data_IF_912598045930
#
_entry.id   IF_912598045930
#
_cell.length_a   1.000
_cell.length_b   1.000
_cell.length_c   1.000
_cell.angle_alpha   90.00
_cell.angle_beta   90.00
_cell.angle_gamma   90.00
#
_symmetry.space_group_name_H-M   'P 1'
#
loop_
_entity.id
_entity.type
_entity.pdbx_description
1 polymer ?
#
# COMPACT_ATOMS: atom_id res chain seq x y z
N UNK A 1 -10.08 8.38 -30.67
CA UNK A 1 -9.92 9.12 -29.68
C UNK A 1 -10.08 11.07 -29.90
N UNK A 2 -9.98 11.50 -29.01
CA UNK A 2 -10.58 12.77 -29.24
C UNK A 2 -9.41 13.72 -29.94
N UNK A 3 -10.46 14.41 -30.93
CA UNK A 3 -9.48 15.41 -31.90
C UNK A 3 -8.48 16.32 -31.03
N UNK A 4 -7.01 16.48 -31.32
CA UNK A 4 -6.36 17.48 -30.89
C UNK A 4 -6.28 17.28 -29.56
N UNK A 5 -5.92 16.14 -28.88
CA UNK A 5 -5.31 15.82 -27.94
C UNK A 5 -3.88 15.34 -28.25
N UNK A 6 -2.80 16.15 -27.20
CA UNK A 6 -1.13 15.98 -27.29
C UNK A 6 -1.17 14.57 -27.09
N UNK A 7 0.19 13.75 -27.34
CA UNK A 7 0.13 12.66 -26.74
C UNK A 7 0.78 12.49 -25.43
N UNK A 8 0.73 11.76 -24.51
CA UNK A 8 1.08 11.63 -22.92
C UNK A 8 2.57 11.57 -23.24
N UNK A 9 3.21 12.72 -22.61
CA UNK A 9 4.80 12.36 -22.36
C UNK A 9 5.03 10.70 -21.87
N UNK A 10 6.29 10.61 -22.90
CA UNK A 10 7.23 9.15 -22.35
C UNK A 10 7.33 8.80 -20.68
N UNK A 11 8.20 9.63 -20.74
CA UNK A 11 8.27 9.50 -19.15
C UNK A 11 6.81 9.54 -18.36
N UNK A 12 6.11 10.50 -18.23
CA UNK A 12 4.95 10.03 -17.75
C UNK A 12 4.02 9.06 -17.78
N UNK A 13 3.78 8.40 -19.15
CA UNK A 13 3.22 6.96 -19.43
C UNK A 13 4.35 6.02 -18.50
N UNK A 14 5.86 6.17 -18.91
CA UNK A 14 6.56 5.17 -17.93
C UNK A 14 6.27 5.11 -16.03
N UNK A 15 5.82 6.51 -15.35
CA UNK A 15 5.76 6.59 -14.11
C UNK A 15 4.16 5.28 -14.08
N UNK A 16 3.08 6.01 -14.90
CA UNK A 16 1.81 5.18 -14.54
C UNK A 16 1.82 3.71 -14.86
N UNK A 17 2.95 3.63 -15.87
CA UNK A 17 3.08 1.94 -15.74
C UNK A 17 3.65 1.43 -14.70
N UNK A 18 4.90 2.09 -14.07
CA UNK A 18 5.38 1.83 -13.31
C UNK A 18 4.54 1.08 -11.82
N UNK A 19 4.14 2.51 -11.31
CA UNK A 19 2.89 2.64 -10.34
C UNK A 19 2.14 1.51 -10.26
N UNK A 20 2.16 1.27 -11.23
CA UNK A 20 0.41 -0.28 -11.98
C UNK A 20 0.90 -1.69 -11.84
N UNK A 21 2.79 -1.49 -11.57
CA UNK A 21 3.29 -2.62 -11.98
C UNK A 21 3.19 -3.40 -13.41
N UNK A 22 2.79 -2.57 -14.29
CA UNK A 22 2.61 -2.74 -15.89
C UNK A 22 1.30 -3.75 -15.80
N UNK A 23 0.54 -3.66 -15.24
CA UNK A 23 -1.11 -4.72 -14.69
C UNK A 23 -2.26 -3.39 -14.38
N UNK A 24 -3.13 -3.75 -14.51
CA UNK A 24 -4.80 -3.06 -14.66
C UNK A 24 -4.79 -2.80 -13.65
N UNK A 25 -5.01 -1.45 -12.72
CA UNK A 25 -4.82 -0.94 -11.72
C UNK A 25 -6.16 -1.37 -10.77
N UNK A 26 -7.29 -2.17 -11.32
CA UNK A 26 -8.23 -2.41 -10.63
C UNK A 26 -7.94 -3.61 -9.90
N UNK A 27 -7.37 -3.71 -8.26
CA UNK A 27 -7.32 -4.58 -7.46
C UNK A 27 -6.76 -6.13 -7.78
N UNK A 28 -8.27 -6.32 -8.12
CA UNK A 28 -9.10 -7.81 -8.41
C UNK A 28 -8.67 -8.12 -9.70
N UNK A 29 -8.64 -7.46 -10.65
CA UNK A 29 -8.03 -7.77 -12.66
C UNK A 29 -6.81 -8.25 -12.59
N UNK A 30 -6.00 -7.00 -12.24
CA UNK A 30 -4.77 -7.14 -12.44
C UNK A 30 -4.34 -7.89 -13.62
N UNK A 31 -5.01 -7.33 -14.87
CA UNK A 31 -4.66 -8.08 -16.06
C UNK A 31 -3.71 -7.65 -17.57
N UNK A 32 -3.01 -7.90 -18.02
CA UNK A 32 -2.17 -7.27 -19.26
C UNK A 32 -3.00 -7.90 -20.30
N UNK A 33 -2.64 -6.66 -21.91
CA UNK A 33 -2.00 -5.76 -21.17
C UNK A 33 -2.87 -4.57 -20.84
N UNK A 34 -2.17 -3.08 -21.02
CA UNK A 34 -3.09 -1.77 -20.39
C UNK A 34 -3.09 -0.73 -21.31
N UNK A 35 -3.82 0.14 -20.77
CA UNK A 35 -4.01 1.34 -21.81
C UNK A 35 -3.85 2.40 -20.73
N UNK A 36 -3.55 3.62 -20.94
CA UNK A 36 -3.80 4.84 -19.91
C UNK A 36 -4.81 5.86 -20.08
N UNK A 37 -6.03 5.71 -19.00
CA UNK A 37 -7.38 5.69 -18.87
C UNK A 37 -6.68 7.30 -18.10
N UNK A 38 -7.83 8.61 -18.39
CA UNK A 38 -7.66 9.86 -17.39
C UNK A 38 -9.15 9.65 -16.72
N UNK A 39 -8.61 9.60 -15.41
CA UNK A 39 -9.71 9.94 -14.38
C UNK A 39 -10.74 10.84 -14.46
N UNK A 40 -10.43 12.07 -14.49
CA UNK A 40 -11.13 13.18 -15.19
C UNK A 40 -10.69 13.76 -16.43
N UNK A 41 -11.95 13.09 -17.59
CA UNK A 41 -12.05 13.37 -18.99
C UNK A 41 -11.20 14.72 -19.42
N UNK A 42 -10.41 14.32 -20.47
CA UNK A 42 -9.39 15.60 -20.89
C UNK A 42 -9.61 16.60 -21.64
N UNK A 43 -11.24 16.42 -22.11
CA UNK A 43 -12.35 17.84 -22.46
C UNK A 43 -12.09 18.85 -20.96
N UNK A 44 -12.51 18.35 -19.82
CA UNK A 44 -12.71 18.75 -18.95
C UNK A 44 -11.20 19.87 -18.58
N UNK A 45 -10.12 19.04 -18.26
CA UNK A 45 -8.87 19.45 -17.82
C UNK A 45 -7.61 20.11 -19.12
N UNK A 46 -7.89 19.25 -19.76
CA UNK A 46 -7.18 19.47 -20.72
C UNK A 46 -5.05 19.49 -20.65
N UNK A 47 -4.69 18.62 -19.68
CA UNK A 47 -3.50 18.54 -19.05
C UNK A 47 -3.44 16.93 -18.84
N UNK A 48 -2.25 16.81 -18.92
CA UNK A 48 -1.92 15.15 -18.68
C UNK A 48 -1.00 15.43 -17.36
N UNK A 49 -1.47 14.85 -16.30
CA UNK A 49 -1.03 14.99 -14.90
C UNK A 49 -1.27 13.48 -13.91
N UNK A 50 -0.04 13.40 -13.81
CA UNK A 50 0.17 11.79 -12.75
C UNK A 50 -1.31 11.25 -12.40
N UNK A 51 -1.35 12.52 -11.68
CA UNK A 51 -2.87 11.78 -9.96
C UNK A 51 -3.76 11.80 -11.17
N UNK A 52 -4.24 12.45 -12.68
CA UNK A 52 -5.04 12.23 -12.98
C UNK A 52 -5.40 11.19 -14.24
N UNK A 53 -3.58 10.11 -14.03
CA UNK A 53 -3.61 9.05 -14.99
C UNK A 53 -3.72 7.51 -14.49
N UNK A 54 -4.51 6.77 -14.65
CA UNK A 54 -4.38 5.10 -14.34
C UNK A 54 -4.26 4.39 -15.02
N UNK A 55 -3.45 3.17 -15.27
CA UNK A 55 -3.02 2.20 -16.05
C UNK A 55 -4.37 0.71 -16.13
N UNK A 56 -5.53 0.77 -16.96
CA UNK A 56 -6.39 -0.27 -17.00
C UNK A 56 -6.20 -1.25 -18.41
N UNK A 57 -6.73 -2.84 -17.63
CA UNK A 57 -6.81 -3.47 -18.95
C UNK A 57 -8.03 -2.88 -20.00
N UNK A 58 -8.19 -3.24 -21.38
CA UNK A 58 -9.26 -3.08 -22.62
C UNK A 58 -10.19 -3.20 -21.52
N UNK A 59 -10.67 -4.40 -20.90
CA UNK A 59 -12.30 -4.74 -20.21
C UNK A 59 -12.50 -3.63 -19.32
N UNK A 60 -11.74 -3.02 -18.10
CA UNK A 60 -11.54 -2.32 -17.16
C UNK A 60 -12.05 -0.89 -17.87
N UNK A 61 -11.09 -0.68 -18.54
CA UNK A 61 -11.20 0.52 -19.43
C UNK A 61 -13.04 1.06 -20.24
N UNK A 62 -13.26 0.39 -20.69
CA UNK A 62 -14.09 0.21 -21.36
C UNK A 62 -16.10 -0.13 -20.03
N UNK A 63 -15.76 -0.94 -19.33
CA UNK A 63 -16.18 -0.52 -18.32
C UNK A 63 -16.46 1.41 -17.90
N UNK A 64 -15.24 1.60 -17.27
CA UNK A 64 -15.26 2.78 -16.94
C UNK A 64 -15.78 4.17 -17.87
N UNK A 65 -15.61 3.68 -19.23
CA UNK A 65 -16.34 4.72 -19.61
C UNK A 65 -17.69 4.73 -20.01
N UNK A 66 -18.02 3.06 -19.98
CA UNK A 66 -19.20 3.12 -19.76
C UNK A 66 -20.25 3.23 -18.41
N UNK A 67 -19.12 4.08 -17.40
CA UNK A 67 -19.65 4.47 -15.63
C UNK A 67 -19.86 3.38 -14.75
N UNK A 68 -19.70 2.24 -15.15
CA UNK A 68 -20.16 0.45 -14.48
C UNK A 68 -18.87 0.86 -13.39
N UNK A 69 -18.14 1.46 -13.28
CA UNK A 69 -17.15 1.88 -12.88
C UNK A 69 -17.08 3.50 -12.06
N UNK A 70 -16.94 3.79 -11.07
CA UNK A 70 -17.30 5.57 -11.33
C UNK A 70 -16.06 6.01 -11.03
N UNK A 71 -15.82 7.49 -10.86
CA UNK A 71 -15.05 8.18 -10.90
C UNK A 71 -14.26 8.19 -9.29
N UNK A 72 -14.96 8.01 -8.39
CA UNK A 72 -14.52 8.24 -6.95
C UNK A 72 -14.09 6.61 -6.68
N UNK A 73 -14.36 5.68 -7.09
CA UNK A 73 -13.64 4.72 -7.00
C UNK A 73 -12.25 4.45 -8.21
N UNK A 74 -12.37 5.08 -8.93
CA UNK A 74 -11.08 5.06 -10.00
C UNK A 74 -9.80 6.18 -9.13
N UNK A 75 -10.36 6.58 -8.42
CA UNK A 75 -9.24 7.54 -7.26
C UNK A 75 -9.27 6.69 -6.13
N UNK A 76 -10.04 5.96 -5.96
CA UNK A 76 -9.23 5.01 -4.63
C UNK A 76 -8.64 4.00 -4.96
N UNK A 77 -8.88 3.61 -6.47
CA UNK A 77 -7.45 2.49 -7.15
C UNK A 77 -6.65 3.05 -6.90
N UNK A 78 -6.29 4.75 -7.62
CA UNK A 78 -5.06 5.60 -7.82
C UNK A 78 -3.95 5.40 -6.79
N UNK A 79 -5.13 5.88 -5.77
CA UNK A 79 -4.45 6.06 -3.98
C UNK A 79 -4.00 5.15 -3.43
N UNK A 80 -4.62 3.96 -4.02
CA UNK A 80 -4.03 2.28 -3.17
C UNK A 80 -2.94 1.62 -4.03
N UNK A 81 -2.67 2.43 -5.37
CA UNK A 81 -1.96 1.85 -5.79
C UNK A 81 -0.77 2.01 -5.37
N UNK A 82 -0.03 3.37 -5.42
CA UNK A 82 0.73 4.28 -4.55
C UNK A 82 0.96 3.05 -3.12
N UNK A 83 0.30 2.61 -2.62
CA UNK A 83 0.04 1.79 -1.37
C UNK A 83 0.48 0.17 -1.35
N UNK A 84 -0.24 -0.56 -2.42
CA UNK A 84 -0.48 -1.85 -2.35
C UNK A 84 -0.16 -2.26 -3.94
N UNK A 85 0.01 -1.94 -4.84
CA UNK A 85 0.15 -2.46 -6.14
C UNK A 85 1.69 -3.19 -5.89
N UNK A 86 1.98 -4.53 -5.96
CA UNK A 86 2.63 -5.39 -6.45
C UNK A 86 4.01 -5.37 -5.83
N UNK A 87 4.56 -4.18 -4.36
CA UNK A 87 5.31 -3.77 -3.70
C UNK A 87 5.38 -4.83 -2.38
N UNK A 88 4.14 -5.58 -2.14
CA UNK A 88 4.42 -6.16 -1.36
C UNK A 88 3.48 -7.56 -1.85
N UNK A 89 3.85 -8.33 -0.91
CA UNK A 89 3.02 -10.41 -1.30
C UNK A 89 1.67 -10.04 -1.16
N UNK A 90 0.91 -10.71 -0.93
CA UNK A 90 -0.39 -11.47 -0.36
C UNK A 90 -0.19 -11.27 0.79
N UNK A 91 0.37 -12.14 1.61
CA UNK A 91 0.97 -12.18 3.28
C UNK A 91 1.11 -10.80 3.79
N UNK A 92 1.89 -10.19 3.25
CA UNK A 92 2.19 -8.70 3.81
C UNK A 92 0.53 -7.96 3.47
N UNK A 93 0.35 -7.97 2.29
CA UNK A 93 -1.13 -7.46 2.16
C UNK A 93 -2.49 -7.72 3.15
N UNK A 94 -2.17 -8.66 3.68
CA UNK A 94 -3.27 -9.09 4.74
C UNK A 94 -2.58 -8.68 6.33
N UNK A 95 -1.06 -8.48 6.35
CA UNK A 95 -0.78 -8.14 7.54
C UNK A 95 -0.96 -6.28 7.67
N UNK A 96 -0.80 -5.44 6.51
CA UNK A 96 -1.24 -4.16 6.46
C UNK A 96 -2.69 -3.89 6.84
N UNK A 97 -3.64 -5.27 6.05
CA UNK A 97 -5.35 -4.88 6.42
C UNK A 97 -5.60 -5.43 8.27
N UNK A 98 -4.70 -6.17 8.48
CA UNK A 98 -4.87 -6.62 9.64
C UNK A 98 -4.54 -5.41 10.71
N UNK A 99 -3.46 -4.80 10.15
CA UNK A 99 -3.03 -3.36 10.96
C UNK A 99 -3.88 -2.46 11.22
N UNK A 100 -4.64 -1.98 9.75
CA UNK A 100 -5.84 -1.07 9.07
C UNK A 100 -7.01 -1.64 10.51
N UNK A 101 -7.26 -3.23 10.60
CA UNK A 101 -8.55 -3.21 10.95
C UNK A 101 -8.32 -2.99 12.92
N UNK A 102 -7.06 -3.00 13.15
CA UNK A 102 -6.89 -2.83 14.51
C UNK A 102 -6.14 -1.46 14.37
N UNK A 103 -6.23 -0.31 14.44
CA UNK A 103 -5.99 0.77 13.97
C UNK A 103 -5.86 1.56 15.59
N UNK A 104 -6.69 1.90 15.63
CA UNK A 104 -7.73 2.51 16.86
C UNK A 104 -6.87 1.93 18.02
N UNK A 105 -6.79 0.19 18.29
CA UNK A 105 -6.22 0.06 19.43
C UNK A 105 -4.58 -0.15 19.37
N UNK A 106 -4.14 0.83 18.24
CA UNK A 106 -2.66 0.84 18.02
C UNK A 106 -2.38 2.14 18.38
N UNK A 107 -3.26 3.13 17.91
CA UNK A 107 -2.98 4.38 18.11
C UNK A 107 -3.16 4.82 19.32
N UNK A 108 -3.91 3.81 20.13
CA UNK A 108 -4.19 4.13 21.74
C UNK A 108 -3.06 3.62 22.45
N UNK A 109 -2.35 2.54 22.29
CA UNK A 109 -0.79 2.51 22.57
C UNK A 109 0.62 3.13 21.89
N UNK A 110 0.41 3.81 20.72
CA UNK A 110 1.04 5.23 20.41
C UNK A 110 1.21 6.47 21.32
N UNK A 111 -0.08 6.82 22.06
CA UNK A 111 0.01 7.68 23.08
C UNK A 111 0.45 7.63 24.77
N UNK A 112 0.40 6.27 25.00
CA UNK A 112 1.12 5.61 26.06
C UNK A 112 2.31 5.23 26.03
N UNK A 113 3.06 6.68 25.69
CA UNK A 113 4.69 6.10 25.28
C UNK A 113 5.11 6.29 27.27
N UNK A 114 5.11 5.15 28.10
CA UNK A 114 5.60 4.75 29.23
C UNK A 114 5.34 3.69 29.16
N UNK A 115 6.19 3.03 30.45
CA UNK A 115 6.40 1.21 30.21
C UNK A 115 7.02 0.62 28.98
N UNK A 116 8.45 0.19 28.51
CA UNK A 116 9.17 0.01 29.75
C UNK A 116 10.81 -0.14 28.81
N UNK A 117 11.76 0.52 28.98
CA UNK A 117 13.14 0.28 29.24
C UNK A 117 13.80 -0.78 28.12
N UNK A 118 14.62 -0.47 27.31
CA UNK A 118 15.74 -1.04 26.24
C UNK A 118 15.14 -1.24 24.65
N UNK A 119 15.62 -1.34 23.59
CA UNK A 119 16.05 0.33 23.34
C UNK A 119 15.41 0.00 21.97
N UNK A 120 14.95 1.33 21.55
CA UNK A 120 15.18 2.84 21.44
C UNK A 120 16.58 3.63 20.94
N UNK A 121 17.22 3.14 19.94
CA UNK A 121 17.92 3.48 19.11
C UNK A 121 17.20 3.62 17.78
N UNK A 122 16.75 5.37 17.56
CA UNK A 122 16.73 6.00 16.26
C UNK A 122 15.46 5.66 15.45
N UNK A 123 14.21 4.58 16.06
CA UNK A 123 12.99 5.11 15.43
C UNK A 123 11.76 4.56 16.95
N UNK A 124 10.80 5.49 16.77
CA UNK A 124 9.49 4.76 17.41
C UNK A 124 9.03 4.04 16.88
N UNK A 125 9.33 2.51 17.68
CA UNK A 125 8.20 1.48 17.65
C UNK A 125 7.18 1.18 17.84
N UNK A 126 5.67 0.82 17.10
CA UNK A 126 4.58 0.80 17.74
C UNK A 126 4.81 -1.33 17.79
N UNK A 127 4.58 -1.43 18.47
CA UNK A 127 3.78 -2.53 19.27
C UNK A 127 2.69 -3.47 18.65
N UNK A 128 2.71 -3.86 17.56
CA UNK A 128 1.45 -4.51 17.24
C UNK A 128 1.53 -5.71 18.24
N UNK A 129 0.34 -5.07 18.83
CA UNK A 129 -0.31 -6.37 20.31
C UNK A 129 -0.24 -7.66 19.89
N UNK A 130 0.70 -8.46 20.33
CA UNK A 130 0.70 -9.91 20.70
C UNK A 130 1.45 -10.75 19.28
N UNK A 131 1.53 -9.88 17.99
CA UNK A 131 1.68 -10.59 17.03
C UNK A 131 3.05 -11.14 17.01
N UNK A 132 2.84 -12.25 16.33
CA UNK A 132 3.89 -13.16 16.79
C UNK A 132 4.85 -13.96 15.85
N UNK A 133 5.75 -13.68 14.87
CA UNK A 133 6.07 -14.56 13.88
C UNK A 133 7.34 -15.59 14.12
N UNK A 134 7.78 -16.63 14.27
CA UNK A 134 8.55 -17.82 13.84
C UNK A 134 9.42 -17.00 13.44
N UNK A 135 10.45 -16.97 14.52
CA UNK A 135 11.80 -16.15 13.77
C UNK A 135 11.96 -16.63 12.56
N UNK A 136 12.36 -17.90 11.91
CA UNK A 136 12.62 -18.35 10.73
C UNK A 136 11.42 -17.91 9.71
N UNK A 137 10.37 -17.29 10.01
CA UNK A 137 9.29 -17.05 9.07
C UNK A 137 9.49 -15.39 8.58
N UNK A 138 10.47 -14.73 9.03
CA UNK A 138 10.97 -13.62 9.18
C UNK A 138 10.51 -12.81 7.22
N UNK A 139 10.87 -13.72 6.81
CA UNK A 139 11.35 -13.54 5.05
C UNK A 139 10.04 -13.31 4.55
N UNK A 140 8.58 -13.44 5.16
CA UNK A 140 7.39 -13.47 5.00
C UNK A 140 7.04 -12.39 4.69
N UNK A 141 7.63 -11.00 5.26
CA UNK A 141 7.35 -9.57 5.40
C UNK A 141 8.88 -9.02 5.13
N UNK A 142 9.85 -9.64 4.29
CA UNK A 142 11.04 -8.94 3.63
C UNK A 142 11.04 -7.68 2.82
N UNK A 143 9.53 -7.48 2.03
CA UNK A 143 9.58 -6.11 1.44
C UNK A 143 9.25 -5.22 2.31
N UNK A 144 8.02 -5.27 3.11
CA UNK A 144 7.91 -4.71 4.34
C UNK A 144 8.96 -4.21 5.45
N UNK A 145 9.87 -5.20 5.37
CA UNK A 145 11.47 -4.91 6.55
C UNK A 145 11.67 -3.62 5.53
N UNK A 146 12.42 -4.27 4.32
CA UNK A 146 13.17 -3.39 3.42
C UNK A 146 13.01 -2.36 2.94
N UNK A 147 11.34 -1.77 3.37
CA UNK A 147 10.78 -0.57 2.68
C UNK A 147 10.03 0.36 4.13
N UNK A 148 10.94 -0.29 5.17
CA UNK A 148 11.17 -0.07 6.46
C UNK A 148 9.46 0.89 7.12
N UNK A 149 8.78 -0.23 6.69
CA UNK A 149 7.19 -0.11 7.10
C UNK A 149 7.09 -0.92 8.81
N UNK A 150 7.64 -2.12 8.51
CA UNK A 150 8.00 -2.43 9.63
C UNK A 150 9.13 -2.91 10.48
N UNK A 151 9.46 -3.16 11.34
CA UNK A 151 10.51 -3.48 12.17
C UNK A 151 10.08 -4.32 13.23
N UNK A 152 11.69 -5.45 12.87
CA UNK A 152 11.37 -6.32 14.09
C UNK A 152 11.98 -5.76 15.50
N UNK A 153 11.89 -6.38 16.62
CA UNK A 153 12.03 -6.13 18.28
C UNK A 153 13.45 -6.68 18.19
N UNK A 154 13.98 -6.67 18.85
CA UNK A 154 15.55 -7.00 19.12
C UNK A 154 15.96 -8.47 19.64
N UNK A 155 16.55 -9.65 18.81
CA UNK A 155 16.40 -10.58 19.19
C UNK A 155 17.03 -10.83 21.18
N UNK A 156 16.29 -10.87 21.51
CA UNK A 156 15.79 -11.23 23.20
C UNK A 156 16.65 -12.81 22.79
N UNK A 157 17.72 -13.25 23.30
CA UNK A 157 18.37 -14.70 23.43
C UNK A 157 17.64 -15.29 24.22
N UNK A 158 16.58 -16.30 23.93
CA UNK A 158 15.82 -16.62 24.52
C UNK A 158 16.75 -17.75 25.43
N UNK A 159 17.10 -17.64 26.90
CA UNK A 159 17.37 -18.59 28.02
C UNK A 159 15.73 -19.24 27.60
N UNK A 160 16.03 -20.59 27.17
CA UNK A 160 14.78 -21.55 27.06
C UNK A 160 13.95 -21.64 25.86
N UNK A 161 14.03 -22.96 25.25
CA UNK A 161 13.17 -23.31 24.51
C UNK A 161 13.32 -23.19 22.58
N UNK A 162 12.41 -24.25 22.41
CA UNK A 162 12.23 -24.28 20.89
C UNK A 162 11.54 -23.39 20.11
N UNK A 163 11.89 -23.15 19.30
CA UNK A 163 11.34 -22.11 18.55
C UNK A 163 11.31 -20.80 18.87
N UNK A 164 12.57 -20.22 18.40
CA UNK A 164 12.48 -18.29 18.64
C UNK A 164 11.58 -17.68 17.93
N UNK A 165 10.38 -16.47 18.92
CA UNK A 165 9.92 -15.86 18.42
C UNK A 165 10.00 -14.62 17.76
N UNK A 166 9.89 -14.08 17.23
CA UNK A 166 9.98 -12.46 16.88
C UNK A 166 8.76 -11.58 16.87
N UNK A 167 8.59 -10.63 17.77
CA UNK A 167 7.55 -9.50 17.69
C UNK A 167 7.91 -8.42 16.68
N UNK A 168 6.65 -8.10 15.65
CA UNK A 168 6.69 -7.13 14.56
C UNK A 168 5.92 -6.08 15.15
N UNK A 169 6.07 -4.95 14.46
CA UNK A 169 6.13 -3.49 14.80
C UNK A 169 6.18 -2.82 13.90
N UNK A 170 5.22 -1.55 13.85
CA UNK A 170 5.31 -0.40 13.04
C UNK A 170 6.05 0.17 13.07
N UNK A 171 6.83 0.98 12.33
CA UNK A 171 7.83 2.60 12.16
C UNK A 171 6.55 3.59 11.93
N UNK A 172 7.37 4.69 12.40
CA UNK A 172 6.82 5.71 11.98
C UNK A 172 6.05 6.03 10.62
N UNK A 173 6.57 5.34 9.61
CA UNK A 173 6.68 5.32 8.50
C UNK A 173 5.32 4.83 7.71
N UNK A 174 5.89 3.07 8.65
CA UNK A 174 4.37 2.42 8.80
C UNK A 174 3.09 3.01 9.19
N UNK A 175 2.87 3.43 10.50
CA UNK A 175 1.68 3.89 11.19
C UNK A 175 1.37 5.32 10.35
N UNK A 176 2.03 6.08 9.73
CA UNK A 176 1.47 6.92 8.42
C UNK A 176 0.96 6.34 7.49
N UNK A 177 1.20 5.01 7.12
CA UNK A 177 0.96 4.46 6.03
C UNK A 177 -0.52 3.56 6.18
N UNK A 178 -0.77 2.89 7.43
CA UNK A 178 -1.83 2.70 7.40
C UNK A 178 -2.90 3.61 8.13
N UNK A 179 -2.49 4.70 8.84
CA UNK A 179 -3.49 5.66 8.99
C UNK A 179 -4.15 6.45 7.49
N UNK A 180 -3.34 6.23 6.51
CA UNK A 180 -3.76 6.50 4.82
C UNK A 180 -4.69 5.44 4.44
N UNK A 181 -4.47 4.35 4.70
CA UNK A 181 -5.01 2.91 4.44
C UNK A 181 -6.88 2.83 5.06
N UNK A 182 -6.71 3.94 6.76
CA UNK A 182 -7.94 3.77 7.24
C UNK A 182 -9.22 5.16 6.63
N UNK A 183 -7.95 5.85 6.18
CA UNK A 183 -8.66 7.60 5.70
C UNK A 183 -9.12 7.26 4.66
N UNK A 184 -8.56 6.28 3.99
CA UNK A 184 -9.09 5.97 2.61
C UNK A 184 -10.92 4.91 2.76
N UNK A 185 -11.71 5.46 3.11
CA UNK A 185 -13.33 4.94 2.73
C UNK A 185 -13.08 3.46 2.50
N UNK A 186 -13.27 2.37 3.38
CA UNK A 186 -14.30 1.03 2.81
C UNK A 186 -15.30 0.76 1.59
N UNK A 187 -14.87 0.42 0.60
CA UNK A 187 -16.19 0.29 -0.10
C UNK A 187 -17.43 -0.79 0.49
#
# INVERSE_FOLDING_TARGET
MAQGRPDIPADLKRAVLVEAGHRCAIPTCRQTPVEIAHITAWVKVREHKFENLIALCPTCHARFDRGEIDRKAMRQYKENLEIINSRYTDTESQFLKVCAQNWEAFRRKHLSADVALDDFREGRVISLGNMKLHTDMWWLLSNLLDDGIITFGDRLPALFEEGLVTQVSLTDKGCSLIGRIVDAEPI
#
